data_IF_249347812488
#
_entry.id   IF_249347812488
#
_cell.length_a   1.000
_cell.length_b   1.000
_cell.length_c   1.000
_cell.angle_alpha   90.00
_cell.angle_beta   90.00
_cell.angle_gamma   90.00
#
_symmetry.space_group_name_H-M   'P 1'
#
loop_
_entity.id
_entity.type
_entity.pdbx_description
1 polymer ?
#
# COMPACT_ATOMS: atom_id res chain seq x y z
N UNK A 1 -2.60 -4.30 -24.05
CA UNK A 1 -2.67 -2.93 -23.58
C UNK A 1 -1.76 -2.37 -22.72
N UNK A 2 -2.21 -2.41 -21.42
CA UNK A 2 -1.86 -1.58 -20.39
C UNK A 2 0.20 -2.20 -20.15
N UNK A 3 -0.09 -3.16 -20.63
CA UNK A 3 2.08 -3.68 -20.58
C UNK A 3 2.61 -2.81 -21.67
N UNK A 4 2.29 -1.79 -22.84
CA UNK A 4 2.55 -1.79 -23.50
C UNK A 4 3.13 0.06 -23.02
N UNK A 5 2.41 0.36 -22.03
CA UNK A 5 2.31 1.66 -21.72
C UNK A 5 3.64 1.72 -20.68
N UNK A 6 4.14 1.00 -19.88
CA UNK A 6 4.77 1.02 -19.25
C UNK A 6 6.19 0.50 -19.43
N UNK A 7 7.16 0.64 -18.76
CA UNK A 7 8.39 0.25 -18.65
C UNK A 7 8.88 -0.85 -17.69
N UNK A 8 7.88 -0.79 -16.44
CA UNK A 8 8.06 -2.04 -15.83
C UNK A 8 7.67 -3.26 -16.72
N UNK A 9 8.71 -4.37 -16.09
CA UNK A 9 8.93 -5.96 -16.78
C UNK A 9 8.39 -6.28 -15.15
N UNK A 10 7.19 -7.52 -15.75
CA UNK A 10 7.31 -8.79 -14.50
C UNK A 10 8.36 -9.70 -14.35
N UNK A 11 9.01 -9.07 -13.03
CA UNK A 11 10.07 -10.35 -12.54
C UNK A 11 9.50 -11.59 -11.62
N UNK A 12 8.04 -11.73 -11.09
CA UNK A 12 7.87 -12.63 -10.55
C UNK A 12 6.32 -12.50 -10.59
N UNK A 13 5.66 -13.90 -9.91
CA UNK A 13 4.04 -13.41 -10.13
C UNK A 13 4.14 -14.95 -8.77
N UNK A 14 2.93 -14.42 -7.94
CA UNK A 14 2.86 -15.55 -6.68
C UNK A 14 4.03 -15.73 -6.03
N UNK A 15 4.94 -15.15 -5.86
CA UNK A 15 6.19 -14.91 -5.43
C UNK A 15 6.37 -15.20 -3.48
N UNK A 16 6.87 -16.15 -3.30
CA UNK A 16 6.77 -16.91 -1.85
C UNK A 16 8.20 -16.18 -0.86
N UNK A 17 7.84 -15.60 0.44
CA UNK A 17 8.89 -15.55 1.08
C UNK A 17 8.35 -15.66 2.42
N UNK A 18 9.69 -16.56 2.83
CA UNK A 18 9.72 -17.89 3.39
C UNK A 18 11.00 -18.99 3.39
N UNK A 19 10.77 -20.20 4.35
CA UNK A 19 12.18 -20.89 4.58
C UNK A 19 12.18 -21.47 3.67
N UNK A 20 11.61 -21.41 2.34
CA UNK A 20 11.05 -22.46 1.22
C UNK A 20 10.79 -21.66 0.22
N UNK A 21 10.80 -20.25 0.23
CA UNK A 21 10.40 -19.46 -0.94
C UNK A 21 11.41 -18.73 -1.65
N UNK A 22 11.53 -18.33 -2.43
CA UNK A 22 11.80 -17.42 -3.79
C UNK A 22 12.78 -16.18 -2.74
N UNK A 23 12.27 -15.78 -1.70
CA UNK A 23 12.88 -14.68 -0.73
C UNK A 23 12.74 -15.87 0.73
N UNK A 24 13.77 -15.01 1.65
CA UNK A 24 13.94 -15.56 3.04
C UNK A 24 13.21 -15.02 3.79
N UNK A 25 12.48 -15.91 4.47
CA UNK A 25 11.34 -14.96 5.65
C UNK A 25 12.45 -13.75 6.48
N UNK A 26 11.75 -12.37 6.50
CA UNK A 26 11.94 -11.39 7.14
C UNK A 26 11.68 -11.90 8.80
N UNK A 27 13.03 -11.65 8.99
CA UNK A 27 13.62 -12.05 10.25
C UNK A 27 13.76 -10.99 11.48
N UNK A 28 12.90 -10.32 12.65
CA UNK A 28 13.14 -9.83 13.53
C UNK A 28 13.69 -10.45 15.28
N UNK A 29 14.37 -9.84 15.59
CA UNK A 29 14.56 -9.98 17.07
C UNK A 29 13.80 -8.85 18.11
N UNK A 30 12.95 -9.21 18.89
CA UNK A 30 12.44 -8.45 20.01
C UNK A 30 13.39 -8.05 21.31
N UNK A 31 13.29 -7.28 22.06
CA UNK A 31 14.12 -6.80 22.90
C UNK A 31 14.28 -7.68 24.04
N UNK A 32 13.31 -8.73 23.94
CA UNK A 32 13.20 -9.73 25.36
C UNK A 32 14.42 -10.89 24.37
N UNK A 33 15.05 -11.02 23.33
CA UNK A 33 15.28 -11.79 22.39
C UNK A 33 14.61 -12.87 21.73
N UNK A 34 13.43 -12.64 22.18
CA UNK A 34 12.31 -13.42 21.15
C UNK A 34 12.46 -13.28 19.34
N UNK A 35 12.70 -14.35 18.84
CA UNK A 35 12.46 -14.28 17.22
C UNK A 35 11.07 -14.55 16.59
N UNK A 36 11.16 -13.28 15.78
CA UNK A 36 9.84 -13.63 14.82
C UNK A 36 10.40 -13.81 13.62
N UNK A 37 9.73 -14.54 12.93
CA UNK A 37 9.74 -14.59 11.40
C UNK A 37 8.26 -14.09 10.39
N UNK A 38 8.62 -13.24 9.23
CA UNK A 38 7.37 -12.88 8.75
C UNK A 38 7.27 -13.76 7.40
N UNK A 39 6.40 -14.42 6.78
CA UNK A 39 6.26 -15.15 6.03
C UNK A 39 5.01 -15.30 5.11
N UNK A 40 5.10 -15.13 3.43
CA UNK A 40 3.93 -14.43 2.79
C UNK A 40 4.37 -14.47 1.28
N UNK A 41 3.47 -14.36 0.59
CA UNK A 41 3.24 -14.77 -1.18
C UNK A 41 2.50 -13.24 -1.15
N UNK A 42 3.66 -12.76 -2.44
CA UNK A 42 3.57 -11.26 -3.17
C UNK A 42 2.50 -11.86 -4.29
N UNK A 43 1.84 -11.23 -4.81
CA UNK A 43 0.94 -11.90 -5.82
C UNK A 43 1.93 -11.29 -7.53
N UNK A 44 2.39 -10.19 -7.25
CA UNK A 44 3.28 -9.45 -8.58
C UNK A 44 4.54 -8.37 -8.57
N UNK A 45 5.70 -9.04 -8.63
CA UNK A 45 6.72 -7.69 -8.52
C UNK A 45 7.13 -7.41 -10.17
N UNK A 46 7.26 -5.92 -10.39
CA UNK A 46 7.75 -5.63 -11.44
C UNK A 46 9.33 -5.00 -11.16
N UNK A 47 9.77 -4.75 -12.35
CA UNK A 47 11.37 -4.04 -12.52
C UNK A 47 11.52 -3.69 -13.73
N UNK A 48 12.44 -2.07 -13.34
CA UNK A 48 12.28 -0.96 -14.44
C UNK A 48 13.99 -0.70 -14.09
N UNK A 49 14.20 -0.55 -15.23
CA UNK A 49 16.02 0.31 -15.57
C UNK A 49 15.55 1.84 -16.03
N UNK A 50 16.50 2.52 -15.40
CA UNK A 50 16.51 4.04 -15.00
C UNK A 50 18.06 4.07 -15.40
N UNK A 51 18.44 5.42 -15.62
CA UNK A 51 19.80 5.63 -15.88
C UNK A 51 20.32 6.23 -14.36
N UNK A 52 19.18 6.85 -13.10
CA UNK A 52 19.85 6.18 -12.19
C UNK A 52 19.62 5.28 -11.04
N UNK A 53 19.13 4.03 -12.31
CA UNK A 53 19.27 2.88 -11.03
C UNK A 53 18.07 1.58 -11.65
N UNK A 54 17.80 0.58 -10.77
CA UNK A 54 16.98 -0.04 -10.88
C UNK A 54 16.19 -0.01 -10.20
N UNK A 55 14.77 -0.02 -10.45
CA UNK A 55 13.56 0.18 -9.37
C UNK A 55 12.24 -1.45 -9.63
N UNK A 56 11.56 -1.43 -8.29
CA UNK A 56 11.03 -1.92 -8.14
C UNK A 56 9.34 -1.85 -7.70
N UNK A 57 8.41 -2.31 -8.07
CA UNK A 57 7.16 -2.14 -7.95
C UNK A 57 6.38 -3.90 -7.14
N UNK A 58 5.67 -3.61 -6.42
CA UNK A 58 4.60 -4.46 -5.88
C UNK A 58 3.54 -3.61 -6.03
N UNK A 59 2.44 -5.31 -7.14
CA UNK A 59 1.39 -5.15 -7.27
C UNK A 59 0.36 -6.22 -6.41
N UNK A 60 -0.18 -5.87 -5.61
CA UNK A 60 -1.90 -6.98 -4.78
C UNK A 60 -2.90 -6.69 -5.98
N UNK A 61 -3.56 -8.02 -6.63
CA UNK A 61 -4.63 -7.89 -6.95
C UNK A 61 -6.03 -7.96 -5.93
N UNK A 62 -6.57 -7.40 -5.99
CA UNK A 62 -7.97 -7.12 -5.21
C UNK A 62 -9.47 -7.38 -6.07
N UNK A 63 -10.21 -7.94 -5.55
CA UNK A 63 -11.46 -8.19 -5.50
C UNK A 63 -12.76 -6.86 -5.35
N UNK A 64 -11.94 -5.68 -4.71
CA UNK A 64 -12.58 -4.34 -4.76
C UNK A 64 -11.80 -3.38 -4.95
N UNK A 65 -12.24 -2.08 -5.15
CA UNK A 65 -11.79 -0.93 -5.25
C UNK A 65 -11.11 -0.58 -3.84
N UNK A 66 -9.67 -0.79 -3.87
CA UNK A 66 -8.57 -0.54 -2.62
C UNK A 66 -7.48 1.01 -2.52
N UNK A 67 -7.26 1.56 -2.22
CA UNK A 67 -5.97 2.52 -1.98
C UNK A 67 -5.48 2.57 -0.61
N UNK A 68 -4.08 2.69 -1.15
CA UNK A 68 -3.70 2.75 0.55
C UNK A 68 -4.02 4.22 1.07
N UNK A 69 -4.06 4.08 2.79
CA UNK A 69 -4.73 5.30 3.25
C UNK A 69 -3.37 5.17 4.44
N UNK A 70 -2.65 6.29 4.40
CA UNK A 70 -1.41 6.89 5.58
C UNK A 70 -1.76 6.58 6.74
N UNK A 71 -3.66 7.02 7.18
CA UNK A 71 -3.91 7.09 8.16
C UNK A 71 -4.24 5.24 8.63
N UNK A 72 -4.60 4.40 7.97
CA UNK A 72 -4.77 3.14 8.11
C UNK A 72 -2.94 2.61 8.33
N UNK A 73 -1.92 2.28 7.66
CA UNK A 73 -0.56 2.86 7.38
C UNK A 73 -0.18 3.04 8.97
N UNK A 74 -0.35 3.85 9.60
CA UNK A 74 -0.08 4.57 10.80
C UNK A 74 -0.64 3.62 11.87
N UNK A 75 -1.94 3.28 11.72
CA UNK A 75 -2.91 2.57 12.76
C UNK A 75 -2.15 0.72 12.85
N UNK A 76 -1.18 0.67 12.04
CA UNK A 76 -0.65 -0.66 11.82
C UNK A 76 -1.75 -1.55 10.93
N UNK A 77 -2.64 -1.17 10.05
CA UNK A 77 -3.90 -2.06 9.19
C UNK A 77 -3.71 -2.38 8.07
N UNK A 78 -2.40 -0.91 7.32
CA UNK A 78 -2.08 -1.38 5.84
C UNK A 78 -0.89 -1.66 5.58
N UNK A 79 0.40 -2.53 6.37
CA UNK A 79 1.44 -2.54 6.05
C UNK A 79 2.23 -3.57 5.68
N UNK A 80 0.63 -4.41 4.65
CA UNK A 80 1.08 -5.59 4.09
C UNK A 80 1.98 -5.39 2.82
N UNK A 81 1.90 -4.80 1.94
CA UNK A 81 2.23 -4.31 1.02
C UNK A 81 3.63 -3.53 1.28
N UNK A 82 3.96 -2.29 1.89
CA UNK A 82 5.26 -2.00 2.40
C UNK A 82 6.29 -3.50 2.85
N UNK A 83 5.79 -4.02 4.01
CA UNK A 83 6.43 -5.18 4.13
C UNK A 83 6.91 -6.28 2.59
N UNK A 84 6.06 -6.68 2.12
CA UNK A 84 6.27 -6.80 0.78
C UNK A 84 7.46 -6.33 -0.16
N UNK A 85 7.26 -4.82 -0.37
CA UNK A 85 8.10 -3.98 -1.29
C UNK A 85 9.75 -4.18 -0.56
N UNK A 86 9.74 -3.78 1.15
CA UNK A 86 10.98 -4.13 1.54
C UNK A 86 11.63 -5.16 1.76
N UNK A 87 11.31 -6.34 1.77
CA UNK A 87 11.41 -7.98 1.52
C UNK A 87 11.81 -7.77 -0.16
N UNK A 88 11.03 -7.29 -1.31
CA UNK A 88 11.91 -7.98 -2.62
C UNK A 88 12.71 -6.40 -2.85
N UNK A 89 12.71 -5.47 -2.28
CA UNK A 89 13.70 -4.66 -2.79
C UNK A 89 15.44 -4.93 -2.28
N UNK A 90 15.05 -5.75 -0.50
CA UNK A 90 16.53 -6.48 -0.02
C UNK A 90 16.54 -7.24 -0.83
N UNK A 91 15.76 -8.39 -0.85
CA UNK A 91 16.53 -9.34 -1.68
C UNK A 91 16.77 -9.12 -3.27
N UNK A 92 16.46 -7.87 -4.20
CA UNK A 92 16.96 -8.22 -5.33
C UNK A 92 18.10 -6.84 -5.25
N UNK A 93 18.24 -6.41 -4.34
CA UNK A 93 19.01 -4.88 -4.37
C UNK A 93 18.36 -3.83 -5.60
N UNK A 94 17.15 -4.11 -5.19
CA UNK A 94 16.60 -2.67 -6.09
C UNK A 94 16.20 -1.67 -5.70
N UNK A 95 15.57 -0.32 -5.99
CA UNK A 95 15.04 0.91 -4.85
C UNK A 95 13.39 0.37 -5.19
N UNK A 96 12.90 1.13 -4.41
CA UNK A 96 11.35 0.67 -4.29
C UNK A 96 10.83 2.51 -5.60
N UNK A 97 9.79 1.90 -5.98
CA UNK A 97 9.43 2.74 -7.25
C UNK A 97 7.86 2.62 -6.03
N UNK A 98 7.46 1.75 -5.99
CA UNK A 98 5.94 2.17 -5.47
C UNK A 98 4.99 0.52 -4.71
N UNK A 99 4.28 0.74 -4.08
CA UNK A 99 3.25 -0.06 -3.62
C UNK A 99 1.88 0.15 -4.56
N UNK A 100 1.02 -0.61 -5.04
CA UNK A 100 -0.36 -0.94 -5.92
C UNK A 100 -0.87 -1.74 -5.80
N UNK A 101 -2.34 -1.40 -5.58
CA UNK A 101 -3.37 -2.23 -5.89
C UNK A 101 -4.12 -2.04 -6.95
N UNK A 102 -4.18 -3.42 -7.78
CA UNK A 102 -5.19 -3.42 -8.95
C UNK A 102 -6.46 -4.00 -8.53
N UNK A 103 -7.58 -3.47 -8.71
CA UNK A 103 -8.72 -4.16 -9.11
C UNK A 103 -9.35 -4.54 -9.98
N UNK A 104 -9.61 -6.36 -10.10
CA UNK A 104 -10.42 -6.98 -10.46
C UNK A 104 -11.61 -7.01 -11.08
N UNK A 105 -12.14 -5.80 -10.34
CA UNK A 105 -13.65 -5.56 -10.86
C UNK A 105 -13.94 -5.39 -12.07
N UNK A 106 -15.02 -5.43 -13.07
CA UNK A 106 -15.76 -4.88 -14.21
C UNK A 106 -16.55 -4.20 -12.78
N UNK A 107 -16.28 -2.68 -13.15
CA UNK A 107 -17.30 -1.61 -12.99
C UNK A 107 -18.34 -1.63 -13.52
N UNK A 108 -19.13 -1.85 -13.66
CA UNK A 108 -20.63 -1.48 -14.90
C UNK A 108 -20.52 -0.09 -15.07
N UNK A 109 -20.07 0.17 -16.09
CA UNK A 109 -19.92 1.57 -16.65
C UNK A 109 -22.16 2.01 -16.47
N UNK A 110 -22.24 2.69 -15.22
CA UNK A 110 -23.28 3.06 -15.15
C UNK A 110 -23.65 4.62 -16.22
N UNK A 111 -24.31 4.47 -17.39
CA UNK A 111 -24.60 5.34 -18.41
C UNK A 111 -25.94 5.79 -18.03
N UNK A 112 -26.55 7.15 -17.45
CA UNK A 112 -27.47 7.93 -17.66
C UNK A 112 -27.90 8.53 -19.02
N UNK A 113 -27.23 8.63 -20.19
CA UNK A 113 -27.33 8.29 -21.56
C UNK A 113 -26.52 7.64 -22.27
N UNK A 114 -27.11 7.56 -23.64
CA UNK A 114 -25.86 7.30 -24.95
C UNK A 114 -25.22 7.90 -24.47
N UNK A 115 -23.67 7.37 -24.05
CA UNK A 115 -22.43 7.45 -24.51
C UNK A 115 -21.86 7.18 -25.83
N UNK A 116 -20.84 8.03 -26.04
CA UNK A 116 -19.41 8.04 -27.68
C UNK A 116 -19.15 6.87 -27.17
N UNK A 117 -18.54 5.88 -28.18
CA UNK A 117 -17.78 4.53 -27.92
C UNK A 117 -16.07 5.41 -27.10
N UNK A 118 -15.54 6.58 -27.31
CA UNK A 118 -14.26 6.92 -26.84
C UNK A 118 -14.80 7.06 -25.21
N UNK A 119 -15.72 7.94 -24.84
CA UNK A 119 -16.48 7.80 -23.50
C UNK A 119 -16.13 6.72 -22.40
N UNK A 120 -16.63 5.82 -23.44
CA UNK A 120 -16.90 4.39 -22.91
C UNK A 120 -15.40 3.77 -22.59
N UNK A 121 -14.52 3.95 -23.43
CA UNK A 121 -13.42 3.42 -23.60
C UNK A 121 -12.63 4.19 -22.54
N UNK A 122 -12.53 5.63 -22.08
CA UNK A 122 -11.64 6.27 -21.38
C UNK A 122 -12.57 5.60 -19.83
N UNK A 123 -13.90 5.31 -19.94
CA UNK A 123 -13.93 5.23 -18.42
C UNK A 123 -13.40 3.59 -18.15
N UNK A 124 -13.78 2.84 -19.24
CA UNK A 124 -13.00 1.73 -18.85
C UNK A 124 -11.68 1.57 -18.73
N UNK A 125 -11.24 2.26 -19.25
CA UNK A 125 -9.27 2.33 -19.13
C UNK A 125 -8.52 3.31 -17.59
N UNK A 126 -10.11 4.49 -16.97
CA UNK A 126 -10.00 4.99 -15.68
C UNK A 126 -10.06 3.99 -14.83
N UNK A 127 -10.72 2.72 -15.29
CA UNK A 127 -11.58 1.59 -14.30
C UNK A 127 -9.95 0.64 -13.78
N UNK A 128 -9.19 0.26 -14.84
CA UNK A 128 -7.34 -0.26 -14.50
C UNK A 128 -6.76 0.87 -14.15
N UNK A 129 -6.83 1.97 -13.73
CA UNK A 129 -5.75 2.92 -13.31
C UNK A 129 -5.75 1.98 -11.53
N UNK A 130 -4.38 1.70 -11.24
CA UNK A 130 -3.34 1.11 -10.30
C UNK A 130 -3.77 2.19 -9.39
N UNK A 131 -3.92 2.16 -7.99
CA UNK A 131 -4.11 2.82 -6.82
C UNK A 131 -3.06 2.29 -5.86
N UNK A 132 -3.00 3.21 -5.22
CA UNK A 132 -1.79 2.93 -4.00
C UNK A 132 -0.76 3.93 -3.54
N UNK A 133 0.14 3.78 -3.53
CA UNK A 133 1.38 5.02 -3.00
C UNK A 133 2.82 4.66 -4.04
N UNK A 134 2.96 5.90 -4.45
CA UNK A 134 4.23 5.54 -5.60
C UNK A 134 5.90 6.82 -5.31
N UNK A 135 6.88 6.21 -5.93
CA UNK A 135 7.72 7.29 -5.43
C UNK A 135 8.12 8.13 -6.20
N UNK A 136 7.82 9.76 -5.53
CA UNK A 136 7.49 11.17 -5.79
C UNK A 136 8.53 11.39 -6.89
N UNK A 137 8.97 10.71 -7.75
CA UNK A 137 10.29 11.01 -8.88
C UNK A 137 9.86 11.05 -10.43
N UNK A 138 9.47 12.32 -11.20
CA UNK A 138 9.38 12.26 -12.60
C UNK A 138 9.91 10.97 -13.27
N UNK A 139 10.64 10.97 -13.25
CA UNK A 139 11.85 9.66 -14.07
C UNK A 139 10.60 8.09 -13.81
N UNK A 140 10.71 8.11 -12.38
CA UNK A 140 10.49 6.67 -12.12
C UNK A 140 8.74 7.04 -12.28
N UNK A 141 8.05 8.05 -12.31
CA UNK A 141 6.75 8.34 -13.08
C UNK A 141 6.36 7.88 -14.52
N UNK A 142 7.64 7.82 -14.90
CA UNK A 142 7.18 8.04 -16.57
C UNK A 142 8.11 6.79 -16.73
N UNK A 143 8.76 5.88 -15.96
CA UNK A 143 9.07 4.53 -16.15
C UNK A 143 7.51 3.44 -15.65
N UNK A 144 6.55 4.31 -15.02
CA UNK A 144 4.97 3.82 -14.60
C UNK A 144 4.40 4.10 -16.01
N UNK A 145 4.43 5.14 -16.28
CA UNK A 145 3.50 5.11 -17.43
C UNK A 145 4.59 6.31 -18.72
N UNK A 146 4.79 5.66 -19.42
CA UNK A 146 5.87 6.38 -20.84
C UNK A 146 5.14 7.34 -21.34
N UNK A 147 3.77 7.19 -21.79
CA UNK A 147 3.13 8.16 -22.43
C UNK A 147 3.08 9.87 -21.86
N UNK A 148 3.39 9.56 -20.24
CA UNK A 148 3.02 11.15 -19.14
C UNK A 148 4.02 11.53 -19.41
N UNK A 149 3.54 12.49 -20.07
CA UNK A 149 3.94 14.13 -20.19
C UNK A 149 3.38 15.34 -19.49
N UNK A 150 2.27 15.43 -19.54
CA UNK A 150 1.86 16.32 -18.69
C UNK A 150 0.10 15.43 -18.69
N UNK A 151 -0.64 16.08 -17.40
CA UNK A 151 -2.11 15.98 -16.87
C UNK A 151 -1.62 14.39 -16.06
N UNK A 152 -2.98 13.81 -15.69
CA UNK A 152 -3.07 12.54 -14.99
C UNK A 152 -3.02 11.50 -16.00
N UNK A 153 -1.84 10.29 -14.94
CA UNK A 153 -1.56 9.22 -15.43
C UNK A 153 -2.76 8.26 -15.88
N UNK A 154 -2.57 7.64 -16.85
CA UNK A 154 -3.80 6.34 -16.94
C UNK A 154 -3.42 5.09 -16.45
N UNK A 155 -2.20 4.86 -15.91
CA UNK A 155 -1.66 3.55 -15.05
C UNK A 155 -1.48 3.29 -13.52
N UNK A 156 -1.13 4.67 -13.07
CA UNK A 156 -0.61 4.92 -11.87
C UNK A 156 -1.48 6.37 -11.24
N UNK A 157 -1.78 6.43 -9.67
CA UNK A 157 -2.16 7.84 -9.47
C UNK A 157 -1.01 9.11 -9.30
N UNK A 158 -0.41 9.39 -10.23
CA UNK A 158 0.29 10.47 -10.81
C UNK A 158 -0.69 11.22 -11.36
N UNK A 159 0.02 12.84 -11.38
CA UNK A 159 -0.11 14.05 -12.23
C UNK A 159 1.13 15.10 -12.43
N UNK A 160 1.55 15.17 -14.02
CA UNK A 160 2.40 15.69 -14.10
C UNK A 160 1.81 17.64 -14.71
N UNK A 161 2.42 18.53 -13.89
CA UNK A 161 1.47 19.66 -14.08
C UNK A 161 2.19 20.09 -15.63
N UNK A 162 2.22 21.79 -16.08
CA UNK A 162 2.44 21.98 -17.18
C UNK A 162 3.77 22.52 -17.33
N UNK A 163 4.31 22.82 -16.44
CA UNK A 163 6.26 22.73 -15.91
C UNK A 163 6.88 21.31 -16.03
N UNK A 164 6.03 20.50 -15.86
CA UNK A 164 6.85 19.38 -16.14
C UNK A 164 6.91 18.68 -14.24
N UNK A 165 6.36 19.14 -13.36
CA UNK A 165 6.79 18.77 -12.14
C UNK A 165 5.20 18.12 -11.47
N UNK A 166 5.57 17.01 -10.88
CA UNK A 166 4.88 16.19 -9.73
C UNK A 166 3.81 17.39 -8.70
N UNK A 167 2.16 17.17 -9.27
CA UNK A 167 1.40 17.81 -8.91
C UNK A 167 1.55 16.75 -6.95
N UNK A 168 2.07 17.26 -6.11
CA UNK A 168 1.72 17.29 -4.50
C UNK A 168 -0.05 17.08 -4.47
N UNK A 169 -0.27 17.28 -4.84
CA UNK A 169 -2.27 17.08 -3.86
C UNK A 169 -2.87 16.28 -4.89
N UNK A 170 -2.54 16.13 -6.39
CA UNK A 170 -2.80 15.13 -7.33
C UNK A 170 -2.50 13.49 -7.55
N UNK A 171 -1.07 13.59 -6.99
CA UNK A 171 -0.28 12.84 -6.82
C UNK A 171 0.05 11.80 -5.42
N UNK A 172 -0.94 10.78 -5.47
CA UNK A 172 -0.27 9.61 -3.97
C UNK A 172 1.33 9.40 -3.68
N UNK A 173 1.71 10.11 -3.84
CA UNK A 173 3.64 9.84 -4.01
C UNK A 173 4.02 10.34 -2.17
N UNK A 174 4.78 9.52 -2.09
CA UNK A 174 6.48 10.12 -1.20
C UNK A 174 8.05 10.01 -1.86
N UNK A 175 8.50 10.68 -0.58
CA UNK A 175 10.12 10.52 -1.40
C UNK A 175 10.26 9.62 -1.21
N UNK A 176 11.90 9.46 -1.57
CA UNK A 176 12.69 8.05 -1.18
C UNK A 176 12.71 8.02 0.50
N UNK A 177 13.37 9.15 0.75
CA UNK A 177 13.22 9.59 2.40
C UNK A 177 11.61 9.10 3.12
N UNK A 178 11.11 9.36 2.38
CA UNK A 178 9.74 9.49 3.23
C UNK A 178 9.05 7.68 2.80
N UNK A 179 9.73 7.34 1.97
CA UNK A 179 9.49 5.61 1.89
C UNK A 179 10.10 4.81 3.51
N UNK A 180 11.47 5.28 3.39
CA UNK A 180 12.69 4.48 4.08
C UNK A 180 12.52 4.58 5.31
N UNK A 181 11.37 5.99 6.12
CA UNK A 181 10.36 6.34 7.08
C UNK A 181 9.33 5.23 7.56
N UNK A 182 8.77 5.39 6.63
CA UNK A 182 7.20 4.12 6.56
C UNK A 182 7.94 2.88 6.45
N UNK A 183 9.04 2.29 5.83
CA UNK A 183 9.73 0.86 5.96
C UNK A 183 9.90 0.80 7.33
N UNK A 184 10.73 1.37 7.93
CA UNK A 184 11.54 1.87 9.34
C UNK A 184 10.35 1.66 10.64
N UNK A 185 9.07 2.57 10.13
CA UNK A 185 8.12 2.24 10.75
C UNK A 185 6.99 1.36 11.09
N UNK A 186 7.07 0.47 9.86
CA UNK A 186 6.34 -0.59 9.88
C UNK A 186 7.40 -1.95 10.36
N UNK A 187 8.90 -1.65 11.01
CA UNK A 187 9.04 -2.72 11.52
C UNK A 187 8.68 -2.18 13.02
N UNK A 188 8.87 -1.05 13.67
CA UNK A 188 8.11 -0.54 14.84
C UNK A 188 7.30 -1.32 15.07
N UNK A 189 6.02 -1.16 14.52
CA UNK A 189 4.26 -1.75 14.69
C UNK A 189 4.86 -3.33 14.61
N UNK A 190 5.21 -4.28 13.34
CA UNK A 190 5.14 -5.28 13.51
C UNK A 190 5.80 -6.07 14.70
N UNK A 191 7.13 -5.53 15.80
CA UNK A 191 7.52 -5.62 16.72
C UNK A 191 6.36 -5.37 17.94
N UNK A 192 6.13 -4.17 17.71
CA UNK A 192 5.24 -4.16 19.00
C UNK A 192 3.91 -4.95 19.10
N UNK A 193 3.36 -5.38 17.66
CA UNK A 193 1.84 -6.62 17.41
C UNK A 193 2.53 -8.15 17.95
N UNK A 194 3.84 -8.30 17.64
CA UNK A 194 4.44 -9.39 17.86
C UNK A 194 4.59 -9.17 19.45
N UNK A 195 5.10 -8.11 20.68
CA UNK A 195 5.09 -8.34 21.78
C UNK A 195 4.01 -8.45 22.48
N UNK A 196 2.97 -7.79 21.70
CA UNK A 196 1.34 -8.14 22.28
C UNK A 196 1.13 -9.18 22.27
N UNK A 197 1.26 -9.87 21.17
CA UNK A 197 0.57 -11.37 20.67
C UNK A 197 1.67 -12.51 21.93
N UNK A 198 2.82 -12.34 21.77
CA UNK A 198 3.62 -12.89 22.68
C UNK A 198 4.23 -12.91 24.23
N UNK A 199 3.02 -11.83 24.99
CA UNK A 199 2.69 -11.33 26.08
C UNK A 199 1.54 -11.61 26.08
N UNK A 200 0.94 -12.35 25.40
CA UNK A 200 -0.49 -13.21 25.64
C UNK A 200 -1.79 -11.66 25.84
N UNK A 201 -1.80 -10.67 25.15
CA UNK A 201 -2.93 -9.77 25.08
C UNK A 201 -3.71 -9.87 24.03
N UNK A 202 -5.27 -9.84 24.70
CA UNK A 202 -6.32 -10.60 24.61
C UNK A 202 -7.40 -9.53 24.73
N UNK A 203 -6.70 -7.98 24.83
CA UNK A 203 -7.52 -6.89 24.88
C UNK A 203 -8.65 -6.67 23.74
N UNK A 204 -10.09 -6.74 23.42
CA UNK A 204 -10.81 -6.32 22.79
C UNK A 204 -10.81 -4.57 22.37
N UNK A 205 -10.32 -4.56 21.34
CA UNK A 205 -9.78 -2.80 20.53
C UNK A 205 -9.56 -3.30 19.52
N UNK A 206 -11.37 -3.38 18.42
CA UNK A 206 -11.59 -3.24 17.32
C UNK A 206 -11.13 -1.56 17.02
N UNK A 207 -10.51 -1.35 15.47
CA UNK A 207 -10.42 -0.14 14.96
C UNK A 207 -11.97 0.53 14.75
N UNK A 208 -11.91 1.32 15.01
CA UNK A 208 -13.30 2.44 14.57
C UNK A 208 -12.84 3.94 13.20
N UNK A 209 -13.24 3.62 12.19
CA UNK A 209 -12.84 4.52 11.05
C UNK A 209 -14.21 4.86 10.01
N UNK A 210 -14.45 5.85 10.32
CA UNK A 210 -15.52 6.90 9.33
C UNK A 210 -17.02 5.87 8.82
N UNK A 211 -17.30 5.79 10.64
CA UNK A 211 -18.59 4.53 10.47
C UNK A 211 -18.11 3.43 10.39
N UNK A 212 -17.07 2.54 10.05
CA UNK A 212 -16.66 1.36 9.88
C UNK A 212 -15.79 0.56 10.97
N UNK A 213 -16.36 -0.43 11.36
CA UNK A 213 -15.89 -1.38 12.49
C UNK A 213 -15.23 -2.92 11.59
N UNK A 214 -14.76 -3.92 12.17
CA UNK A 214 -14.47 -5.45 11.63
C UNK A 214 -15.73 -5.81 12.09
N UNK A 215 -16.14 -5.64 13.12
CA UNK A 215 -17.31 -6.25 13.88
C UNK A 215 -18.69 -6.06 13.31
N UNK A 216 -18.55 -5.83 12.35
CA UNK A 216 -19.56 -5.69 11.20
C UNK A 216 -20.07 -6.94 10.75
N UNK A 217 -18.37 -7.35 9.75
CA UNK A 217 -18.41 -8.76 9.55
C UNK A 217 -18.01 -9.32 10.08
N UNK A 218 -17.75 -9.44 11.36
CA UNK A 218 -16.85 -10.97 12.15
C UNK A 218 -18.00 -11.80 12.69
N UNK A 219 -17.85 -13.32 12.41
CA UNK A 219 -18.34 -13.97 12.60
C UNK A 219 -18.39 -14.85 14.17
N UNK A 220 -17.61 -13.53 15.13
CA UNK A 220 -17.74 -14.09 16.32
C UNK A 220 -18.42 -13.15 17.02
N UNK A 221 -19.10 -12.30 16.33
CA UNK A 221 -19.82 -11.60 16.95
C UNK A 221 -21.15 -11.70 17.71
N UNK A 222 -21.34 -13.44 17.98
CA UNK A 222 -22.54 -13.15 18.94
C UNK A 222 -21.80 -13.89 20.31
N UNK A 223 -20.35 -14.28 20.19
CA UNK A 223 -19.86 -15.21 21.41
C UNK A 223 -18.87 -14.04 21.61
N UNK A 224 -18.55 -12.71 21.91
CA UNK A 224 -17.56 -12.35 21.40
C UNK A 224 -17.82 -11.01 23.18
N UNK A 225 -19.19 -11.00 22.98
CA UNK A 225 -19.58 -9.81 24.37
C UNK A 225 -19.01 -8.67 23.78
N UNK A 226 -18.45 -7.94 23.01
CA UNK A 226 -17.86 -6.49 22.66
C UNK A 226 -19.14 -5.91 22.45
N UNK A 227 -19.60 -5.05 23.42
CA UNK A 227 -21.32 -4.38 23.09
C UNK A 227 -20.94 -3.18 22.76
N UNK A 228 -21.24 -2.62 21.22
CA UNK A 228 -21.26 -1.46 20.41
C UNK A 228 -21.50 -0.47 21.35
N UNK A 229 -22.68 -0.63 21.66
CA UNK A 229 -23.92 0.42 23.08
C UNK A 229 -22.93 1.10 24.09
N UNK A 230 -22.32 0.23 24.61
CA UNK A 230 -21.87 0.28 26.48
C UNK A 230 -20.80 0.69 26.23
N UNK A 231 -19.50 0.45 25.16
CA UNK A 231 -18.28 0.20 24.97
C UNK A 231 -17.84 1.03 24.62
N UNK A 232 -17.64 2.66 24.12
CA UNK A 232 -17.30 3.91 23.76
C UNK A 232 -15.66 4.08 23.88
N UNK A 233 -15.43 3.82 25.16
CA UNK A 233 -13.68 3.93 25.23
C UNK A 233 -13.04 2.31 24.57
N UNK A 234 -13.56 1.58 23.95
CA UNK A 234 -12.74 0.46 23.95
C UNK A 234 -12.18 0.22 22.09
N UNK A 235 -12.98 1.17 21.80
CA UNK A 235 -12.69 1.46 20.06
C UNK A 235 -10.73 1.75 20.04
N UNK A 236 -10.64 1.37 18.90
CA UNK A 236 -8.88 2.03 18.55
C UNK A 236 -9.68 3.31 17.53
N UNK A 237 -9.92 4.64 17.54
CA UNK A 237 -10.30 5.56 16.57
C UNK A 237 -9.22 6.06 15.69
N UNK A 238 -9.61 6.03 14.76
CA UNK A 238 -8.72 6.09 13.65
C UNK A 238 -9.06 7.67 12.70
N UNK A 239 -9.00 8.59 13.83
CA UNK A 239 -8.88 10.23 13.76
C UNK A 239 -8.17 10.35 11.91
N UNK A 240 -8.93 10.79 11.11
CA UNK A 240 -8.54 11.48 9.58
C UNK A 240 -7.71 12.76 9.60
N UNK A 241 -6.31 12.48 9.28
CA UNK A 241 -5.18 12.99 9.60
C UNK A 241 -4.48 13.54 8.21
N UNK A 242 -4.24 14.94 7.72
CA UNK A 242 -3.07 14.87 6.81
C UNK A 242 -2.13 13.95 6.25
N UNK A 243 -1.88 13.60 5.12
CA UNK A 243 -0.65 13.22 4.61
C UNK A 243 0.73 13.56 5.59
N UNK A 244 0.80 15.06 5.69
CA UNK A 244 2.15 15.51 6.47
C UNK A 244 1.63 15.32 7.73
N UNK A 245 1.13 15.65 8.70
CA UNK A 245 0.81 15.27 9.26
C UNK A 245 1.15 13.60 10.09
N UNK A 246 0.43 13.01 9.27
CA UNK A 246 0.78 11.23 9.36
C UNK A 246 2.60 11.04 9.23
N UNK A 247 3.48 11.47 8.23
CA UNK A 247 4.27 11.25 8.29
C UNK A 247 5.58 12.29 9.26
N UNK A 248 4.90 12.93 9.39
CA UNK A 248 5.83 13.58 10.84
C UNK A 248 5.44 12.82 11.90
N UNK A 249 4.62 12.60 12.21
CA UNK A 249 4.40 11.34 13.46
C UNK A 249 5.45 10.17 13.46
N UNK A 250 5.44 9.68 11.97
CA UNK A 250 6.10 8.40 11.65
C UNK A 250 7.82 8.55 11.93
N UNK A 251 8.13 9.93 11.34
CA UNK A 251 9.68 10.20 11.72
C UNK A 251 9.82 10.37 13.39
N UNK A 252 8.90 11.21 13.93
CA UNK A 252 8.97 11.18 15.39
C UNK A 252 8.59 9.79 15.75
N UNK A 253 8.36 8.81 15.56
CA UNK A 253 8.68 7.65 16.10
C UNK A 253 9.68 6.66 16.10
N UNK A 254 10.79 6.75 15.00
CA UNK A 254 12.52 6.43 15.32
C UNK A 254 13.28 6.92 15.89
N UNK A 255 12.42 8.03 16.79
CA UNK A 255 14.05 8.56 17.81
C UNK A 255 13.39 8.04 19.12
N UNK A 256 12.55 7.05 19.14
CA UNK A 256 12.09 5.89 20.44
C UNK A 256 12.47 4.69 20.48
#
# INVERSE_FOLDING_TARGET
GTLVQSRFEVLGTEVEFGEKGKYKPIRLTLEDGKRIEIIGKIDRIDTAQSEDGRYLRIIDYKSSAKNIDLNEVYAGLQIQLLTYLDAACKEEDLMPAGVLYFSMLEQMIKADKRMEQEEIEEKIRANFKMKGLILADVNVVKLHDKKLEKGSSALVPAYIDKEGNLSEKKTSGVTAEQFEELQKYMYIVIKQISKEILGGNIDLKPYYKDKKTPCKYCDYKSVCGFNMGGCENNYNYIDKKSKEEILAKIKKCEGK
#
